data_IF_345299496495
#
_entry.id   IF_345299496495
#
_cell.length_a   1.000
_cell.length_b   1.000
_cell.length_c   1.000
_cell.angle_alpha   90.00
_cell.angle_beta   90.00
_cell.angle_gamma   90.00
#
_symmetry.space_group_name_H-M   'P 1'
#
loop_
_entity.id
_entity.type
_entity.pdbx_description
1 polymer ?
#
# COMPACT_ATOMS: atom_id res chain seq x y z
N UNK A 1 -8.69 -21.24 -15.41
CA UNK A 1 -9.60 -22.55 -14.82
C UNK A 1 -10.29 -22.64 -13.58
N UNK A 2 -11.41 -23.74 -13.97
CA UNK A 2 -12.44 -24.25 -12.92
C UNK A 2 -11.49 -25.20 -11.80
N UNK A 3 -11.89 -25.62 -10.69
CA UNK A 3 -11.41 -26.75 -9.99
C UNK A 3 -12.38 -28.00 -10.58
N UNK A 4 -13.17 -27.94 -11.24
CA UNK A 4 -13.04 -29.13 -12.38
C UNK A 4 -12.09 -29.32 -12.68
N UNK A 5 -11.87 -28.21 -14.05
CA UNK A 5 -10.73 -28.43 -14.82
C UNK A 5 -9.57 -28.78 -14.34
N UNK A 6 -9.46 -28.74 -13.22
CA UNK A 6 -8.41 -28.98 -12.28
C UNK A 6 -8.22 -30.45 -12.08
N UNK A 7 -9.15 -30.73 -11.13
CA UNK A 7 -9.60 -32.88 -11.24
C UNK A 7 -9.26 -33.18 -12.29
N UNK A 8 -10.00 -32.87 -13.14
CA UNK A 8 -9.85 -33.52 -14.87
C UNK A 8 -8.78 -33.81 -15.43
N UNK A 9 -8.01 -32.40 -15.28
CA UNK A 9 -6.63 -32.60 -15.45
C UNK A 9 -5.41 -33.42 -14.78
N UNK A 10 -5.51 -33.82 -13.78
CA UNK A 10 -4.81 -34.40 -13.00
C UNK A 10 -5.18 -35.96 -12.74
N UNK A 11 -6.85 -36.17 -13.11
CA UNK A 11 -7.54 -37.20 -13.38
C UNK A 11 -6.67 -37.98 -14.94
N UNK A 12 -6.29 -37.10 -15.76
CA UNK A 12 -5.66 -37.21 -16.95
C UNK A 12 -4.58 -37.53 -16.85
N UNK A 13 -3.38 -36.86 -16.17
CA UNK A 13 -2.50 -37.00 -16.13
C UNK A 13 -2.07 -38.51 -15.09
N UNK A 14 -3.27 -39.26 -14.33
CA UNK A 14 -2.68 -40.34 -13.84
C UNK A 14 -2.05 -40.02 -12.15
N UNK A 15 -2.89 -39.12 -11.43
CA UNK A 15 -2.35 -37.84 -10.63
C UNK A 15 -4.21 -38.51 -9.46
N UNK A 16 -4.48 -38.35 -10.12
CA UNK A 16 -5.50 -38.93 -9.66
C UNK A 16 -6.53 -37.96 -8.47
N UNK A 17 -6.55 -36.54 -8.98
CA UNK A 17 -6.84 -35.81 -7.69
C UNK A 17 -8.45 -35.54 -7.40
N UNK A 18 -8.87 -35.80 -6.37
CA UNK A 18 -10.27 -35.37 -5.56
C UNK A 18 -10.75 -34.02 -5.97
N UNK A 19 -11.63 -34.06 -6.28
CA UNK A 19 -12.15 -32.06 -5.71
C UNK A 19 -11.86 -31.85 -4.60
N UNK A 20 -12.11 -32.69 -4.02
CA UNK A 20 -11.94 -32.25 -2.08
C UNK A 20 -10.31 -31.77 -2.34
N UNK A 21 -9.76 -32.60 -2.94
CA UNK A 21 -7.75 -32.34 -2.71
C UNK A 21 -7.49 -31.25 -3.34
N UNK A 22 -8.20 -30.80 -4.40
CA UNK A 22 -7.93 -29.84 -5.12
C UNK A 22 -7.16 -28.61 -4.48
N UNK A 23 -8.17 -28.09 -3.25
CA UNK A 23 -7.28 -26.96 -2.29
C UNK A 23 -5.94 -27.02 -1.91
N UNK A 24 -5.77 -28.32 -1.25
CA UNK A 24 -4.22 -28.78 -0.61
C UNK A 24 -3.45 -28.61 -1.54
N UNK A 25 -3.64 -29.37 -2.83
CA UNK A 25 -3.04 -29.04 -3.89
C UNK A 25 -2.24 -27.86 -4.40
N UNK A 26 -3.55 -26.61 -4.72
CA UNK A 26 -3.23 -25.39 -5.32
C UNK A 26 -2.34 -24.93 -4.14
N UNK A 27 -2.99 -24.94 -2.23
CA UNK A 27 -1.81 -24.36 -1.53
C UNK A 27 -0.48 -24.75 -1.72
N UNK A 28 -0.20 -26.18 -1.82
CA UNK A 28 1.16 -26.65 -1.77
C UNK A 28 2.02 -26.25 -2.99
N UNK A 29 1.02 -26.19 -4.17
CA UNK A 29 2.31 -24.88 -5.15
C UNK A 29 2.00 -24.01 -5.54
N UNK A 30 1.21 -23.20 -4.62
CA UNK A 30 1.67 -21.83 -4.33
C UNK A 30 2.55 -21.70 -3.35
N UNK A 31 2.47 -22.50 -2.47
CA UNK A 31 3.76 -22.26 -1.01
C UNK A 31 5.12 -22.49 -1.78
N UNK A 32 5.29 -23.52 -2.99
CA UNK A 32 6.06 -23.54 -3.58
C UNK A 32 6.57 -22.50 -4.48
N UNK A 33 5.70 -21.77 -5.10
CA UNK A 33 5.71 -20.54 -6.24
C UNK A 33 5.79 -21.22 -7.28
N UNK A 34 4.93 -22.20 -7.73
CA UNK A 34 5.73 -22.85 -9.02
C UNK A 34 3.79 -22.48 -10.10
N UNK A 35 3.00 -21.88 -8.89
CA UNK A 35 1.32 -21.84 -9.55
C UNK A 35 1.04 -20.49 -8.02
N UNK A 36 0.44 -19.48 -8.66
CA UNK A 36 0.08 -18.29 -7.92
C UNK A 36 -1.49 -19.15 -7.58
N UNK A 37 -2.37 -19.24 -5.98
CA UNK A 37 -3.58 -19.18 -6.37
C UNK A 37 -4.12 -18.60 -5.35
N UNK A 38 -4.99 -17.32 -5.36
CA UNK A 38 -6.00 -16.71 -4.48
C UNK A 38 -7.31 -17.12 -4.35
N UNK A 39 -7.37 -18.23 -3.22
CA UNK A 39 -8.69 -18.37 -2.53
C UNK A 39 -10.14 -17.33 -2.43
N UNK A 40 -9.45 -15.83 -2.40
CA UNK A 40 -10.56 -14.67 -2.63
C UNK A 40 -11.50 -15.08 -4.32
N UNK A 41 -11.05 -15.59 -5.48
CA UNK A 41 -11.55 -15.38 -6.22
C UNK A 41 -12.32 -17.06 -6.73
N UNK A 42 -13.39 -16.51 -7.25
CA UNK A 42 -14.68 -17.75 -7.44
C UNK A 42 -13.99 -18.94 -8.56
N UNK A 43 -12.96 -18.14 -9.54
CA UNK A 43 -12.51 -19.18 -10.39
C UNK A 43 -10.85 -19.61 -9.83
N UNK A 44 -10.08 -19.82 -10.28
CA UNK A 44 -8.56 -20.81 -9.88
C UNK A 44 -8.14 -19.91 -10.94
N UNK A 45 -7.43 -18.54 -10.65
CA UNK A 45 -6.53 -18.13 -11.59
C UNK A 45 -5.26 -18.95 -11.50
N UNK A 46 -5.10 -19.68 -12.85
CA UNK A 46 -3.13 -20.12 -12.63
C UNK A 46 -2.54 -19.11 -13.00
N UNK A 47 -1.50 -18.13 -12.49
CA UNK A 47 -0.48 -17.56 -12.85
C UNK A 47 0.57 -17.88 -13.57
N UNK A 48 0.82 -17.65 -14.45
CA UNK A 48 2.27 -17.49 -14.92
C UNK A 48 3.03 -16.71 -14.27
N UNK A 49 4.26 -17.04 -13.07
CA UNK A 49 4.65 -16.27 -12.24
C UNK A 49 5.49 -15.26 -12.77
N UNK A 50 6.46 -15.95 -13.94
CA UNK A 50 7.74 -15.42 -14.78
C UNK A 50 6.95 -14.25 -15.62
N UNK A 51 5.46 -14.00 -16.07
CA UNK A 51 5.08 -13.35 -16.82
C UNK A 51 4.53 -12.05 -15.75
N UNK A 52 3.52 -12.59 -14.59
CA UNK A 52 3.82 -11.50 -13.80
C UNK A 52 4.51 -10.81 -13.09
N UNK A 53 5.67 -11.52 -13.27
CA UNK A 53 7.15 -10.75 -11.92
C UNK A 53 7.64 -9.62 -13.33
N UNK A 54 7.60 -10.33 -14.75
CA UNK A 54 7.80 -9.10 -15.70
C UNK A 54 6.97 -8.14 -16.15
N UNK A 55 5.94 -8.08 -15.88
CA UNK A 55 4.77 -7.19 -15.81
C UNK A 55 4.74 -6.21 -14.73
N UNK A 56 4.88 -6.85 -13.37
CA UNK A 56 4.85 -6.43 -12.18
C UNK A 56 6.57 -5.30 -12.42
N UNK A 57 7.76 -5.52 -12.85
CA UNK A 57 8.86 -4.91 -12.90
C UNK A 57 8.68 -3.44 -14.09
N UNK A 58 8.14 -4.09 -14.77
CA UNK A 58 7.37 -2.71 -16.04
C UNK A 58 6.67 -1.93 -15.73
N UNK A 59 5.82 -2.13 -14.23
CA UNK A 59 4.93 -1.32 -13.88
C UNK A 59 5.72 -0.55 -12.80
N UNK A 60 7.17 -1.14 -12.03
CA UNK A 60 7.80 -0.87 -11.43
C UNK A 60 8.64 0.64 -11.82
N UNK A 61 9.15 0.21 -13.51
CA UNK A 61 10.10 0.91 -14.01
C UNK A 61 9.31 2.24 -14.76
N UNK A 62 8.15 2.05 -14.84
CA UNK A 62 7.24 3.25 -15.01
C UNK A 62 7.40 4.54 -14.57
N UNK A 63 8.00 4.32 -12.91
CA UNK A 63 8.50 5.60 -12.48
C UNK A 63 9.47 6.34 -12.45
N UNK A 64 10.62 5.23 -13.60
CA UNK A 64 11.57 6.01 -14.13
C UNK A 64 11.59 6.82 -15.57
N UNK A 65 9.82 7.54 -15.92
CA UNK A 65 9.97 7.78 -17.42
C UNK A 65 10.08 9.65 -17.00
N UNK A 66 10.08 9.90 -17.84
CA UNK A 66 10.28 11.41 -18.04
C UNK A 66 8.91 12.14 -18.07
N UNK A 67 7.81 11.52 -17.45
CA UNK A 67 6.45 11.76 -16.74
C UNK A 67 6.55 12.27 -15.04
N UNK A 68 6.18 13.52 -15.00
CA UNK A 68 6.07 13.87 -13.51
C UNK A 68 5.11 13.15 -12.31
N UNK A 69 3.76 12.68 -12.94
CA UNK A 69 2.82 11.92 -12.14
C UNK A 69 3.66 10.17 -12.08
N UNK A 70 4.30 9.85 -12.84
CA UNK A 70 5.16 8.68 -12.46
C UNK A 70 5.94 8.52 -11.85
N UNK A 71 6.82 9.90 -11.74
CA UNK A 71 7.80 9.97 -10.55
C UNK A 71 7.23 10.06 -9.18
N UNK A 72 6.34 10.48 -9.49
CA UNK A 72 5.07 11.11 -8.28
C UNK A 72 4.51 9.46 -7.52
N UNK A 73 4.48 8.04 -8.47
CA UNK A 73 4.17 7.02 -8.21
C UNK A 73 3.06 6.70 -8.53
N UNK A 74 2.67 7.50 -9.63
CA UNK A 74 0.84 7.30 -10.04
C UNK A 74 0.94 7.04 -11.60
N UNK A 75 0.25 6.05 -11.87
CA UNK A 75 0.02 5.19 -13.04
C UNK A 75 -1.83 5.08 -13.51
N UNK A 76 -2.19 5.40 -14.97
CA UNK A 76 -3.39 5.13 -15.46
C UNK A 76 -3.48 3.90 -15.80
N UNK A 77 -5.13 3.69 -14.92
CA UNK A 77 -5.65 2.37 -15.86
C UNK A 77 -4.99 2.07 -17.06
N UNK A 78 -5.58 2.54 -18.28
CA UNK A 78 -4.86 2.32 -19.23
C UNK A 78 -3.57 1.59 -19.80
N UNK A 79 -2.56 2.67 -18.91
CA UNK A 79 -1.45 2.18 -19.04
C UNK A 79 -0.84 0.50 -18.09
N UNK A 80 -1.76 0.37 -17.02
CA UNK A 80 -2.07 -1.21 -16.98
C UNK A 80 -2.18 -1.81 -17.44
N UNK A 81 -3.15 -1.40 -18.03
CA UNK A 81 -3.95 -2.53 -19.23
C UNK A 81 -3.12 -3.29 -20.29
N UNK A 82 -2.49 -2.17 -21.02
CA UNK A 82 -1.38 -2.01 -22.21
C UNK A 82 -0.05 -2.70 -21.62
N UNK A 83 0.46 -2.74 -20.41
CA UNK A 83 1.81 -3.57 -19.68
C UNK A 83 0.84 -5.04 -19.62
N UNK A 84 -0.01 -5.15 -18.96
CA UNK A 84 -0.73 -6.40 -18.90
C UNK A 84 -1.04 -7.23 -19.79
N UNK A 85 -1.65 -6.64 -21.40
CA UNK A 85 -2.12 -7.13 -22.55
C UNK A 85 -0.50 -7.59 -23.30
N UNK A 86 0.87 -6.52 -23.12
CA UNK A 86 1.61 -6.94 -24.08
C UNK A 86 2.57 -8.08 -23.07
N UNK A 87 2.23 -8.45 -22.07
CA UNK A 87 2.61 -9.66 -21.28
C UNK A 87 1.71 -10.59 -21.02
N UNK A 88 0.66 -10.57 -22.12
CA UNK A 88 -0.68 -11.68 -22.15
C UNK A 88 -1.41 -11.98 -21.15
N UNK A 89 -1.54 -11.18 -20.05
CA UNK A 89 -2.15 -11.28 -18.75
C UNK A 89 -3.85 -10.61 -19.13
N UNK A 90 -3.91 -11.01 -18.36
CA UNK A 90 -5.44 -10.58 -18.53
C UNK A 90 -5.59 -8.62 -17.29
N UNK A 91 -5.84 -7.82 -17.90
CA UNK A 91 -5.89 -6.96 -17.06
C UNK A 91 -6.28 -6.14 -15.62
N UNK A 92 -7.62 -7.16 -16.01
CA UNK A 92 -8.44 -7.14 -14.66
C UNK A 92 -8.19 -7.55 -13.71
N UNK A 93 -7.26 -9.05 -13.79
CA UNK A 93 -6.84 -9.90 -13.06
C UNK A 93 -6.00 -8.83 -12.46
N UNK A 94 -4.56 -8.67 -13.22
CA UNK A 94 -3.79 -8.13 -12.84
C UNK A 94 -3.26 -6.74 -11.99
N UNK A 95 -4.74 -6.04 -12.15
CA UNK A 95 -5.14 -4.49 -11.59
C UNK A 95 -5.56 -5.48 -10.16
N UNK A 96 -6.56 -6.43 -10.24
CA UNK A 96 -6.79 -7.01 -8.88
C UNK A 96 -5.93 -7.68 -7.89
N UNK A 97 -4.72 -8.35 -8.70
CA UNK A 97 -3.57 -8.96 -7.57
C UNK A 97 -3.13 -7.50 -7.28
N UNK A 98 -2.55 -6.34 -8.22
CA UNK A 98 -1.50 -5.58 -7.40
C UNK A 98 -2.69 -4.80 -6.33
N UNK A 99 -3.56 -4.68 -6.07
CA UNK A 99 -4.71 -4.23 -4.72
C UNK A 99 -4.33 -5.66 -3.88
N UNK A 100 -4.71 -6.57 -4.22
CA UNK A 100 -4.69 -7.74 -3.54
C UNK A 100 -3.20 -7.55 -2.40
N UNK A 101 -2.49 -7.76 -3.36
CA UNK A 101 -1.14 -8.01 -2.68
C UNK A 101 -0.85 -6.49 -2.07
N UNK A 102 -1.31 -5.57 -1.93
CA UNK A 102 -0.71 -4.27 -1.09
C UNK A 102 0.01 -3.00 -1.54
N UNK A 103 0.25 -3.56 -3.60
CA UNK A 103 1.29 -3.01 -4.26
C UNK A 103 0.48 -1.85 -4.92
N UNK A 104 -0.63 -1.23 -4.45
CA UNK A 104 -1.45 -0.30 -5.29
C UNK A 104 -2.83 0.16 -4.85
N UNK A 105 -3.10 1.73 -4.78
CA UNK A 105 -4.17 2.04 -4.40
C UNK A 105 -4.70 2.42 -5.55
N UNK A 106 -6.24 2.44 -5.82
CA UNK A 106 -6.74 3.07 -6.49
C UNK A 106 -6.99 4.41 -6.26
N UNK A 107 -7.00 5.70 -7.31
CA UNK A 107 -7.07 6.68 -6.23
C UNK A 107 -8.00 7.38 -7.89
N UNK A 108 -9.11 8.46 -7.57
CA UNK A 108 -9.25 9.39 -8.01
C UNK A 108 -8.85 11.02 -8.22
N UNK A 109 -8.68 11.67 -9.57
CA UNK A 109 -8.02 12.71 -9.73
C UNK A 109 -8.68 13.81 -8.90
N UNK A 110 -9.84 13.75 -8.03
CA UNK A 110 -10.89 14.73 -6.85
C UNK A 110 -9.62 14.42 -5.71
N UNK A 111 -9.15 13.05 -5.49
CA UNK A 111 -8.49 13.35 -4.31
C UNK A 111 -7.15 13.10 -4.19
N UNK A 112 -6.64 14.06 -5.17
CA UNK A 112 -5.04 14.12 -5.66
C UNK A 112 -5.17 15.67 -5.53
N UNK A 113 -3.64 16.71 -5.37
CA UNK A 113 -4.01 17.93 -4.76
C UNK A 113 -2.71 17.93 -5.05
N UNK A 114 -2.39 18.56 -6.75
CA UNK A 114 -1.29 18.67 -7.39
C UNK A 114 -1.29 19.72 -8.07
N UNK A 115 -0.53 20.76 -7.94
CA UNK A 115 -0.15 22.14 -8.38
C UNK A 115 0.91 21.68 -9.62
N UNK A 116 1.69 20.98 -9.87
CA UNK A 116 2.65 20.45 -10.91
C UNK A 116 2.42 19.55 -11.96
N UNK A 117 1.07 18.85 -12.38
CA UNK A 117 0.42 18.36 -12.75
C UNK A 117 -0.93 17.62 -12.34
N UNK A 118 -1.70 17.27 -13.77
CA UNK A 118 -2.98 16.85 -13.77
C UNK A 118 -2.81 15.80 -14.08
N UNK A 119 -3.46 14.45 -13.08
CA UNK A 119 -3.75 12.90 -13.44
C UNK A 119 -5.01 13.23 -14.13
N UNK A 120 -4.98 12.18 -15.71
CA UNK A 120 -6.53 11.76 -16.21
C UNK A 120 -7.44 11.68 -15.53
N UNK A 121 -8.26 11.89 -15.96
CA UNK A 121 -9.52 11.57 -15.47
C UNK A 121 -10.25 10.25 -15.51
N UNK A 122 -10.92 9.86 -14.02
CA UNK A 122 -11.46 9.02 -13.78
C UNK A 122 -11.15 7.37 -13.54
N UNK A 123 -9.14 7.12 -13.35
CA UNK A 123 -8.77 6.63 -11.93
C UNK A 123 -7.57 6.29 -12.41
N UNK A 124 -6.80 6.56 -11.99
CA UNK A 124 -5.08 6.01 -11.68
C UNK A 124 -4.97 5.17 -10.35
N UNK A 125 -3.76 4.32 -10.44
CA UNK A 125 -3.04 3.54 -9.52
C UNK A 125 -1.89 4.45 -8.65
N UNK A 126 -2.36 4.66 -7.32
CA UNK A 126 -0.79 5.23 -6.77
C UNK A 126 -0.12 3.86 -6.08
N UNK A 127 0.85 3.88 -6.72
CA UNK A 127 1.72 2.71 -5.98
C UNK A 127 3.30 3.50 -5.72
N UNK A 128 3.48 3.62 -4.50
CA UNK A 128 4.79 3.93 -3.87
C UNK A 128 5.81 3.73 -4.08
N UNK A 129 5.74 2.45 -4.31
CA UNK A 129 7.54 1.66 -5.17
C UNK A 129 7.62 1.85 -6.30
N UNK A 130 7.03 2.69 -7.30
CA UNK A 130 7.16 2.72 -8.38
C UNK A 130 8.57 4.20 -8.39
N UNK A 131 8.51 5.01 -7.10
CA UNK A 131 9.53 6.61 -7.56
C UNK A 131 10.78 6.04 -7.32
N UNK A 132 11.41 6.51 -8.58
CA UNK A 132 12.80 6.41 -8.42
C UNK A 132 13.76 7.14 -7.44
N UNK A 133 13.12 7.95 -6.31
CA UNK A 133 14.00 9.18 -5.96
C UNK A 133 14.25 8.23 -4.22
N UNK A 134 15.40 8.52 -4.36
CA UNK A 134 15.89 8.23 -2.50
C UNK A 134 15.13 7.85 -1.51
N UNK A 135 15.14 7.31 -0.31
CA UNK A 135 14.58 7.61 0.86
C UNK A 135 14.80 8.96 1.50
N UNK A 136 13.84 9.64 2.25
CA UNK A 136 14.12 10.82 2.67
C UNK A 136 14.27 10.55 4.62
N UNK A 137 15.76 10.52 5.16
CA UNK A 137 16.22 9.70 6.30
C UNK A 137 16.15 10.92 7.45
N UNK A 138 15.87 12.21 7.17
CA UNK A 138 15.59 13.08 8.47
C UNK A 138 14.79 13.50 9.48
N UNK A 139 15.00 12.63 10.63
CA UNK A 139 14.00 12.04 11.60
C UNK A 139 13.49 13.68 12.01
N UNK A 140 12.41 14.25 12.88
CA UNK A 140 11.86 15.71 12.99
C UNK A 140 11.57 15.46 13.88
N UNK A 141 11.90 16.24 15.00
CA UNK A 141 11.38 16.72 16.92
C UNK A 141 9.92 16.67 16.56
N UNK A 142 9.29 16.15 17.53
CA UNK A 142 7.80 16.12 17.44
C UNK A 142 6.93 15.18 16.30
N UNK A 143 7.38 14.26 16.09
CA UNK A 143 6.57 13.56 15.21
C UNK A 143 6.01 12.34 15.99
N UNK A 144 5.15 11.91 15.35
CA UNK A 144 4.53 10.71 15.74
C UNK A 144 4.86 9.02 15.27
N UNK A 145 4.84 8.53 16.06
CA UNK A 145 5.51 7.25 15.55
C UNK A 145 4.83 5.81 15.52
N UNK A 146 4.26 5.19 14.55
CA UNK A 146 3.89 4.33 14.82
C UNK A 146 4.81 2.82 14.84
N UNK A 147 5.09 2.47 15.84
CA UNK A 147 5.74 0.53 15.72
C UNK A 147 4.99 -0.50 15.53
N UNK A 148 5.57 -1.50 15.15
CA UNK A 148 4.70 -2.74 15.25
C UNK A 148 5.79 -3.61 15.15
N UNK A 149 5.36 -4.93 15.86
CA UNK A 149 6.43 -6.20 16.18
C UNK A 149 6.71 -7.18 15.77
N UNK A 150 5.60 -7.18 14.08
CA UNK A 150 5.48 -8.26 12.73
C UNK A 150 5.89 -7.75 11.71
N UNK A 151 6.25 -8.57 10.93
CA UNK A 151 6.34 -8.30 9.52
C UNK A 151 5.31 -7.86 9.07
N UNK A 152 5.09 -6.06 9.00
CA UNK A 152 3.83 -5.25 8.15
C UNK A 152 4.17 -5.84 6.53
N UNK A 153 3.57 -6.29 6.01
CA UNK A 153 3.79 -6.52 4.55
C UNK A 153 4.33 -5.26 3.77
N UNK A 154 5.39 -5.63 2.73
CA UNK A 154 6.32 -4.37 2.60
C UNK A 154 5.71 -2.85 1.69
N UNK A 155 4.40 -2.89 2.33
CA UNK A 155 3.44 -1.51 1.59
C UNK A 155 2.70 -1.04 2.81
N UNK A 156 3.83 -0.64 3.85
CA UNK A 156 2.58 -0.04 4.77
C UNK A 156 2.25 1.84 4.17
N UNK A 157 2.97 2.15 3.37
CA UNK A 157 2.38 3.55 2.58
C UNK A 157 0.94 3.45 2.06
N UNK A 158 0.74 1.90 0.98
CA UNK A 158 -0.40 1.69 0.74
C UNK A 158 -1.32 1.77 1.14
N UNK A 159 -0.87 0.53 2.46
CA UNK A 159 -2.33 0.37 3.40
C UNK A 159 -3.18 1.57 3.95
N UNK A 160 -1.92 2.32 5.02
CA UNK A 160 -2.15 3.68 5.49
C UNK A 160 -3.02 4.41 4.19
N UNK A 161 -2.57 4.48 3.00
CA UNK A 161 -3.40 5.69 2.01
C UNK A 161 -4.64 5.03 2.02
N UNK A 162 -4.78 3.90 2.02
CA UNK A 162 -5.93 3.23 1.49
C UNK A 162 -6.89 3.86 2.80
N UNK A 163 -6.13 3.32 3.94
CA UNK A 163 -7.34 4.14 5.20
C UNK A 163 -7.67 5.44 5.23
N UNK A 164 -6.65 6.18 5.17
CA UNK A 164 -6.76 7.57 4.82
C UNK A 164 -8.12 7.93 4.30
N UNK A 165 -7.82 7.75 3.11
CA UNK A 165 -9.17 7.49 1.91
C UNK A 165 -10.56 6.99 1.96
N UNK A 166 -10.59 6.63 3.73
CA UNK A 166 -12.05 6.43 3.83
C UNK A 166 -12.83 7.81 4.52
N UNK A 167 -11.95 8.92 5.01
CA UNK A 167 -12.28 9.83 5.52
C UNK A 167 -12.66 11.10 3.94
N UNK A 168 -13.53 11.90 3.89
CA UNK A 168 -14.39 12.66 2.70
C UNK A 168 -13.13 14.17 2.34
N UNK A 169 -11.89 14.06 3.85
CA UNK A 169 -11.39 15.70 3.95
C UNK A 169 -9.91 14.95 3.57
N UNK A 170 -9.58 13.73 3.52
CA UNK A 170 -8.06 13.43 3.34
C UNK A 170 -7.70 13.57 1.82
N UNK A 171 -6.63 13.95 1.06
CA UNK A 171 -6.14 13.67 -0.26
C UNK A 171 -4.57 13.45 0.27
N UNK A 172 -4.33 13.19 -1.11
CA UNK A 172 -2.88 12.51 -1.28
C UNK A 172 -2.02 13.89 -1.89
N UNK A 173 -1.02 14.10 -1.50
CA UNK A 173 -0.58 15.31 -2.18
C UNK A 173 1.06 14.01 -2.84
N UNK A 174 0.91 14.48 -3.82
CA UNK A 174 2.58 14.04 -4.47
C UNK A 174 3.49 14.14 -4.10
N UNK A 175 4.48 13.18 -3.53
CA UNK A 175 5.51 12.70 -3.02
C UNK A 175 6.50 12.41 -3.80
N UNK A 176 8.11 12.74 -4.02
CA UNK A 176 9.08 11.83 -5.07
C UNK A 176 10.00 10.93 -4.22
N UNK A 177 9.75 10.93 -3.12
CA UNK A 177 10.44 9.84 -2.30
C UNK A 177 9.65 8.65 -1.53
N UNK A 178 10.42 7.59 -2.34
CA UNK A 178 10.29 6.07 -2.51
C UNK A 178 9.65 5.80 -1.02
N UNK A 179 10.17 6.19 0.24
CA UNK A 179 9.36 5.66 1.59
C UNK A 179 8.96 6.97 2.42
N UNK A 180 8.41 7.66 1.59
CA UNK A 180 7.35 8.63 1.94
C UNK A 180 5.99 8.90 1.52
N UNK A 181 4.62 9.07 1.93
CA UNK A 181 3.26 9.86 1.37
C UNK A 181 3.15 10.66 2.25
N UNK A 182 2.30 11.98 1.48
CA UNK A 182 1.85 12.54 2.11
C UNK A 182 0.79 12.76 2.16
N UNK A 183 -0.32 12.94 3.42
CA UNK A 183 -1.92 13.08 3.58
C UNK A 183 -1.86 14.22 3.95
N UNK A 184 -2.87 14.93 2.89
CA UNK A 184 -3.75 16.72 3.28
C UNK A 184 -5.02 15.97 3.91
N UNK A 185 -4.60 16.57 5.29
CA UNK A 185 -6.52 16.63 6.05
C UNK A 185 -6.92 18.11 6.19
N UNK A 186 -8.29 18.27 5.40
CA UNK A 186 -8.74 19.37 5.16
C UNK A 186 -9.73 19.52 6.70
N UNK A 187 -9.53 20.61 7.30
CA UNK A 187 -10.17 20.61 8.77
C UNK A 187 -11.39 21.96 8.55
N UNK A 188 -11.09 22.73 7.62
CA UNK A 188 -11.99 24.20 7.19
C UNK A 188 -11.71 24.72 6.20
N UNK A 189 -12.58 25.19 5.47
CA UNK A 189 -13.07 25.53 3.59
C UNK A 189 -11.13 26.10 2.99
N UNK A 190 -10.69 26.20 4.07
CA UNK A 190 -9.30 27.15 3.47
C UNK A 190 -7.94 26.40 4.39
N UNK A 191 -8.07 25.79 5.46
CA UNK A 191 -7.44 24.97 6.31
C UNK A 191 -7.03 23.87 6.25
N UNK A 192 -5.91 23.48 5.87
CA UNK A 192 -5.29 21.90 5.97
C UNK A 192 -4.08 21.79 6.78
N UNK A 193 -3.92 20.06 7.44
CA UNK A 193 -2.29 19.70 7.74
C UNK A 193 -2.14 18.64 6.63
N UNK A 194 -1.14 19.18 6.65
CA UNK A 194 -0.21 17.76 5.65
C UNK A 194 0.61 16.61 6.66
N UNK A 195 0.28 15.66 6.84
CA UNK A 195 1.14 14.54 7.27
C UNK A 195 1.69 13.86 6.59
N UNK A 196 3.25 14.17 6.73
CA UNK A 196 3.64 12.86 6.11
C UNK A 196 3.99 11.50 6.69
N UNK A 197 3.63 10.34 6.17
CA UNK A 197 4.13 9.11 6.32
C UNK A 197 5.53 8.93 6.14
N UNK A 198 6.12 8.45 6.88
CA UNK A 198 7.80 8.33 6.08
C UNK A 198 7.73 6.69 6.71
N UNK A 199 8.49 5.80 5.58
CA UNK A 199 8.15 4.48 6.27
C UNK A 199 9.82 3.82 6.55
N UNK A 200 10.57 3.92 7.79
CA UNK A 200 11.40 3.48 8.57
C UNK A 200 11.68 1.75 8.44
N UNK A 201 11.16 0.71 8.01
CA UNK A 201 10.51 -0.25 7.98
C UNK A 201 9.87 -1.00 9.01
N UNK A 202 10.67 -1.04 10.29
CA UNK A 202 10.28 -0.94 11.71
C UNK A 202 9.33 -0.24 12.18
N UNK A 203 9.16 1.18 12.15
CA UNK A 203 8.57 2.15 12.36
C UNK A 203 7.75 2.92 11.27
N UNK A 204 6.70 3.45 11.35
CA UNK A 204 6.57 4.26 10.25
C UNK A 204 6.11 5.91 11.13
N UNK A 205 7.13 6.65 10.48
CA UNK A 205 7.44 8.30 10.95
C UNK A 205 5.88 9.02 10.77
N UNK A 206 5.03 9.67 11.43
CA UNK A 206 4.10 10.58 11.13
C UNK A 206 3.77 11.90 11.21
N UNK A 207 5.05 12.33 10.91
CA UNK A 207 5.35 14.15 10.43
C UNK A 207 4.28 14.87 10.29
N UNK A 208 3.88 15.78 10.90
CA UNK A 208 2.89 17.03 10.84
C UNK A 208 3.99 18.25 10.38
N UNK A 209 3.40 18.57 9.04
CA UNK A 209 4.23 20.06 8.65
C UNK A 209 4.61 20.64 9.94
N UNK A 210 5.88 21.68 9.50
CA UNK A 210 6.09 22.52 11.00
C UNK A 210 5.64 23.33 10.98
N UNK A 211 5.14 24.51 11.87
CA UNK A 211 4.67 25.63 12.29
C UNK A 211 3.39 25.78 12.37
N UNK A 212 2.81 24.54 12.60
CA UNK A 212 1.01 24.37 12.82
C UNK A 212 0.62 24.69 13.96
N UNK A 213 -0.85 25.65 14.15
CA UNK A 213 -1.51 25.78 15.38
C UNK A 213 -1.99 24.80 16.30
N UNK A 214 -1.90 24.74 17.79
CA UNK A 214 -2.81 23.78 18.31
C UNK A 214 -3.90 23.62 17.81
N UNK A 215 -4.96 24.19 17.39
CA UNK A 215 -6.40 24.05 16.89
C UNK A 215 -6.14 22.65 15.65
N UNK A 216 -4.69 23.39 14.53
CA UNK A 216 -4.48 22.32 13.59
C UNK A 216 -3.91 20.83 13.83
N UNK A 217 -3.42 20.27 14.86
CA UNK A 217 -2.73 19.10 15.78
C UNK A 217 -4.05 18.95 16.24
N UNK A 218 -5.09 19.40 17.12
CA UNK A 218 -5.98 19.06 17.76
C UNK A 218 -7.23 18.35 17.26
N UNK A 219 -7.15 18.52 15.37
CA UNK A 219 -8.30 18.30 14.43
C UNK A 219 -7.15 17.06 13.64
N UNK A 220 -6.20 16.99 13.08
CA UNK A 220 -5.55 16.48 12.41
C UNK A 220 -5.16 14.78 13.06
N UNK A 221 -4.81 15.39 14.40
CA UNK A 221 -3.91 13.86 15.07
C UNK A 221 -5.25 12.67 14.98
N UNK A 222 -6.48 13.00 16.03
CA UNK A 222 -7.69 12.15 16.00
C UNK A 222 -7.88 11.46 15.04
N UNK A 223 -7.74 12.01 13.39
CA UNK A 223 -8.23 11.12 12.49
C UNK A 223 -7.08 10.35 11.99
N UNK A 224 -5.84 10.90 12.18
CA UNK A 224 -4.38 10.25 11.89
C UNK A 224 -4.18 8.88 12.71
N UNK A 225 -4.51 9.07 13.91
CA UNK A 225 -4.79 8.11 14.85
C UNK A 225 -6.14 6.88 14.25
N UNK A 226 -6.80 7.28 14.19
CA UNK A 226 -7.83 6.39 13.83
C UNK A 226 -7.88 6.06 12.36
N UNK A 227 -7.10 6.34 11.39
CA UNK A 227 -6.82 5.77 10.51
C UNK A 227 -5.79 4.90 10.32
N UNK A 228 -4.85 5.34 11.16
CA UNK A 228 -3.42 4.24 11.07
C UNK A 228 -3.92 2.80 12.07
N UNK A 229 -4.65 3.12 13.68
CA UNK A 229 -5.54 1.59 14.03
C UNK A 229 -6.38 0.97 13.32
N UNK A 230 -7.25 1.43 12.75
CA UNK A 230 -7.99 1.10 11.63
C UNK A 230 -6.99 0.15 10.83
N UNK A 231 -5.79 0.47 9.88
CA UNK A 231 -5.38 0.23 8.96
C UNK A 231 -4.24 -1.20 10.27
N UNK A 232 -4.16 -1.19 11.21
CA UNK A 232 -3.27 -2.19 11.60
C UNK A 232 -3.94 -2.81 12.26
N UNK A 233 -5.91 -2.61 12.45
CA UNK A 233 -6.88 -3.71 12.88
C UNK A 233 -6.71 -4.74 11.69
N UNK A 234 -6.83 -4.32 10.29
CA UNK A 234 -7.10 -4.68 9.10
C UNK A 234 -5.76 -6.27 8.69
N UNK A 235 -4.17 -5.63 9.37
CA UNK A 235 -3.75 -6.32 9.05
C UNK A 235 -3.70 -7.84 10.50
N UNK A 236 -4.13 -7.26 11.87
CA UNK A 236 -4.28 -8.12 12.67
C UNK A 236 -5.39 -9.51 12.15
N UNK A 237 -6.45 -9.24 11.23
CA UNK A 237 -6.93 -10.13 10.48
C UNK A 237 -6.24 -11.27 10.24
N UNK A 238 -4.90 -10.75 9.57
CA UNK A 238 -3.79 -11.85 8.94
C UNK A 238 -2.84 -12.28 9.59
N UNK A 239 -2.17 -11.84 10.56
CA UNK A 239 -1.10 -11.64 11.09
C UNK A 239 -1.67 -11.53 12.90
N UNK A 240 -1.75 -13.22 13.78
CA UNK A 240 -1.95 -13.19 14.84
C UNK A 240 -1.16 -12.51 15.75
N UNK A 241 0.19 -12.48 15.83
CA UNK A 241 0.91 -11.96 16.50
C UNK A 241 1.46 -10.53 16.21
N UNK A 242 0.63 -9.96 15.60
CA UNK A 242 0.83 -8.22 15.53
C UNK A 242 0.75 -7.22 16.90
N UNK A 243 1.50 -6.86 17.41
CA UNK A 243 1.51 -5.72 18.19
C UNK A 243 1.67 -4.48 17.53
N UNK A 244 0.77 -3.36 17.93
CA UNK A 244 1.58 -1.86 17.26
C UNK A 244 0.98 -0.78 18.71
N UNK A 245 1.97 0.33 18.70
CA UNK A 245 1.71 1.11 19.52
C UNK A 245 1.59 2.67 19.14
N UNK A 246 1.82 3.71 19.89
CA UNK A 246 2.25 4.74 18.93
C UNK A 246 2.70 5.89 20.17
N UNK A 247 4.20 6.23 19.81
CA UNK A 247 4.74 7.09 20.60
C UNK A 247 5.13 8.23 20.06
N UNK A 248 5.49 9.13 21.00
CA UNK A 248 5.65 10.58 20.31
C UNK A 248 7.01 11.17 21.04
N UNK A 249 7.70 11.32 20.27
CA UNK A 249 9.33 12.20 20.66
C UNK A 249 9.31 13.22 20.83
N UNK A 250 9.33 13.82 22.06
CA UNK A 250 9.64 15.19 22.55
C UNK A 250 10.90 16.32 22.80
N UNK A 251 11.85 15.51 21.91
CA UNK A 251 13.23 16.27 21.90
C UNK A 251 14.45 16.31 21.22
N UNK A 252 14.60 16.89 20.45
CA UNK A 252 16.13 16.15 19.56
C UNK A 252 17.36 15.85 20.30
N UNK A 253 17.39 15.37 22.15
CA UNK A 253 18.64 15.71 22.47
C UNK A 253 19.29 14.18 22.50
N UNK A 254 20.61 13.74 21.44
CA UNK A 254 21.33 12.73 21.43
C UNK A 254 21.94 12.05 22.96
N UNK A 255 21.08 12.06 23.82
CA UNK A 255 21.56 11.26 25.39
C UNK A 255 20.14 11.02 25.90
N UNK A 256 19.15 11.55 25.36
CA UNK A 256 18.08 10.26 25.93
C UNK A 256 16.98 11.37 25.19
N UNK A 257 16.07 9.61 24.72
CA UNK A 257 15.09 9.75 23.99
C UNK A 257 13.53 9.43 24.59
N UNK A 258 13.26 11.22 25.18
CA UNK A 258 11.89 11.25 25.79
C UNK A 258 11.05 10.19 24.87
N UNK A 259 10.61 9.64 25.32
CA UNK A 259 9.43 8.61 24.54
C UNK A 259 7.99 8.56 25.32
N UNK A 260 6.92 9.29 24.85
CA UNK A 260 5.66 8.83 25.89
C UNK A 260 5.28 7.90 24.30
N UNK A 261 5.00 6.85 25.25
CA UNK A 261 4.16 6.14 24.98
C UNK A 261 2.68 6.46 25.23
N UNK A 262 2.02 6.77 23.89
CA UNK A 262 0.59 7.59 24.16
C UNK A 262 -0.75 6.26 24.19
N UNK A 263 -0.10 5.61 23.29
CA UNK A 263 -1.06 4.18 23.26
C UNK A 263 -0.80 2.98 22.64
N UNK A 264 -0.86 1.89 23.14
CA UNK A 264 -0.20 0.61 23.07
C UNK A 264 -1.45 -0.35 23.17
N UNK A 265 -1.37 -0.89 21.94
CA UNK A 265 -2.92 -1.49 21.74
C UNK A 265 -2.39 -3.29 21.58
N UNK A 266 -2.79 -3.56 22.25
CA UNK A 266 -2.57 -5.39 22.84
C UNK A 266 -3.33 -6.27 21.79
#
# INVERSE_FOLDING_TARGET
MTRSDISQLATSCGAGIDSSEVEAFLTTFTSFASLLYIPSYTDIVLLDIERFTDCLDKVFDCGQSLDKASSDGFITKGAIDKLANDEKLDPEMFKSLLKSFRFAVPVRTSRVKSDSFSIEADCSYYIPSMRPTKATNSPQPHSLYLQYTSCVPGDIQVLLVRHFFKYSNCSLIPCPHINASVIRVDYNKKKHVDVTIIDHKDIVELRLGNGRSTEACKTAFPLVIKACTAAMEDVKKSVDDLEYGFFLCCTESDKSTHQFIYHQID
#
